data_IF_390801757223
#
_entry.id   IF_390801757223
#
_cell.length_a   1.000
_cell.length_b   1.000
_cell.length_c   1.000
_cell.angle_alpha   90.00
_cell.angle_beta   90.00
_cell.angle_gamma   90.00
#
_symmetry.space_group_name_H-M   'P 1'
#
loop_
_entity.id
_entity.type
_entity.pdbx_description
1 polymer ?
#
# COMPACT_ATOMS: atom_id res chain seq x y z
N UNK A 1 -3.62 -7.38 23.42
CA UNK A 1 -4.02 -8.76 22.80
C UNK A 1 -4.55 -8.33 21.05
N UNK A 2 -5.80 -7.32 20.75
CA UNK A 2 -6.09 -7.03 19.55
C UNK A 2 -4.69 -6.35 19.07
N UNK A 3 -4.29 -5.02 19.33
CA UNK A 3 -3.16 -4.51 18.60
C UNK A 3 -2.37 -5.79 17.48
N UNK A 4 -2.23 -6.53 18.65
CA UNK A 4 -1.13 -7.84 17.97
C UNK A 4 -2.11 -8.18 16.54
N UNK A 5 -3.03 -8.36 16.36
CA UNK A 5 -3.90 -9.48 15.77
C UNK A 5 -4.51 -8.36 14.40
N UNK A 6 -4.52 -7.15 14.59
CA UNK A 6 -4.17 -6.01 13.65
C UNK A 6 -3.29 -5.98 12.98
N UNK A 7 -2.07 -6.04 13.90
CA UNK A 7 -0.64 -5.68 12.87
C UNK A 7 -0.50 -7.30 12.03
N UNK A 8 -1.05 -8.11 12.69
CA UNK A 8 -1.37 -9.66 11.76
C UNK A 8 -1.76 -9.56 10.53
N UNK A 9 -3.05 -8.61 10.60
CA UNK A 9 -3.89 -8.68 9.71
C UNK A 9 -3.01 -7.82 8.16
N UNK A 10 -2.60 -6.35 8.87
CA UNK A 10 -2.01 -5.66 8.06
C UNK A 10 -0.97 -6.59 7.21
N UNK A 11 -0.21 -7.38 7.75
CA UNK A 11 0.95 -7.64 6.63
C UNK A 11 0.69 -8.97 6.39
N UNK A 12 -0.67 -9.39 6.66
CA UNK A 12 -1.07 -10.45 5.61
C UNK A 12 -1.80 -9.68 4.33
N UNK A 13 -2.51 -8.49 4.30
CA UNK A 13 -2.75 -7.79 3.10
C UNK A 13 -1.84 -7.26 2.68
N UNK A 14 -0.33 -6.74 2.82
CA UNK A 14 0.66 -6.93 2.17
C UNK A 14 1.16 -7.74 0.98
N UNK A 15 1.58 -8.90 2.00
CA UNK A 15 1.51 -10.07 1.59
C UNK A 15 0.67 -10.74 0.33
N UNK A 16 -0.48 -10.57 0.55
CA UNK A 16 -1.29 -10.42 -0.71
C UNK A 16 -1.42 -9.74 -1.66
N UNK A 17 -0.90 -8.30 -1.43
CA UNK A 17 -0.47 -7.65 -2.35
C UNK A 17 0.78 -7.97 -3.44
N UNK A 18 1.39 -8.46 -2.49
CA UNK A 18 3.15 -8.82 -3.35
C UNK A 18 2.65 -10.30 -3.90
N UNK A 19 1.64 -11.04 -3.49
CA UNK A 19 1.06 -12.32 -4.63
C UNK A 19 0.73 -11.74 -5.54
N UNK A 20 -0.50 -11.19 -5.61
CA UNK A 20 -1.56 -10.74 -6.73
C UNK A 20 -0.58 -9.87 -7.91
N UNK A 21 -0.12 -9.77 -7.18
CA UNK A 21 0.78 -8.57 -8.53
C UNK A 21 2.37 -8.75 -8.13
N UNK A 22 3.01 -10.04 -8.14
CA UNK A 22 4.14 -10.28 -8.11
C UNK A 22 5.35 -9.93 -9.56
N UNK A 23 4.64 -10.05 -10.56
CA UNK A 23 5.61 -9.21 -11.77
C UNK A 23 5.18 -8.39 -11.74
N UNK A 24 4.67 -7.01 -10.89
CA UNK A 24 4.77 -5.40 -11.18
C UNK A 24 5.28 -5.03 -9.73
N UNK A 25 5.81 -6.14 -8.56
CA UNK A 25 6.35 -5.16 -7.56
C UNK A 25 7.62 -6.10 -7.34
N UNK A 26 8.59 -5.42 -7.21
CA UNK A 26 9.94 -6.16 -7.38
C UNK A 26 9.92 -6.40 -5.45
N UNK A 27 10.46 -5.11 -4.60
CA UNK A 27 9.81 -5.86 -3.27
C UNK A 27 9.27 -5.16 -2.45
N UNK A 28 8.92 -5.22 -0.81
CA UNK A 28 8.40 -4.12 0.17
C UNK A 28 9.00 -3.93 1.21
N UNK A 29 9.17 -2.50 1.56
CA UNK A 29 10.13 -2.47 2.81
C UNK A 29 9.50 -1.98 3.83
N UNK A 30 9.16 -1.81 4.63
CA UNK A 30 8.14 -1.33 6.76
C UNK A 30 9.12 -0.32 6.56
N UNK A 31 8.68 1.10 6.96
CA UNK A 31 9.56 1.87 7.86
C UNK A 31 8.86 1.78 8.92
N UNK A 32 7.60 1.55 9.00
CA UNK A 32 6.90 1.28 10.74
C UNK A 32 6.07 0.37 10.77
N UNK A 33 5.38 0.07 11.68
CA UNK A 33 4.19 -1.31 11.72
C UNK A 33 2.78 -0.84 10.82
N UNK A 34 2.93 0.94 10.19
CA UNK A 34 2.13 0.98 9.64
C UNK A 34 1.96 1.46 8.20
N UNK A 35 3.41 1.78 8.32
CA UNK A 35 3.88 2.43 6.78
C UNK A 35 5.07 1.57 6.07
N UNK A 36 4.27 0.96 4.83
CA UNK A 36 5.18 0.55 4.04
C UNK A 36 5.61 0.87 2.62
N UNK A 37 6.56 0.71 1.63
CA UNK A 37 7.13 0.96 0.19
C UNK A 37 7.16 0.06 -0.38
N UNK A 38 6.17 0.12 -1.59
CA UNK A 38 5.94 -1.18 -2.90
C UNK A 38 7.20 -0.42 -3.20
N UNK A 39 8.02 -0.93 -3.86
CA UNK A 39 8.94 -0.23 -4.88
C UNK A 39 8.63 -1.73 -6.14
N UNK A 40 8.58 -0.82 -6.98
CA UNK A 40 7.50 -1.93 -8.65
C UNK A 40 9.00 -1.96 -9.36
N UNK A 41 8.72 -2.63 -10.14
CA UNK A 41 9.59 -3.41 -10.99
C UNK A 41 9.65 -2.16 -12.10
N UNK A 42 10.97 -2.03 -12.70
CA UNK A 42 11.29 -1.27 -14.14
C UNK A 42 9.95 -0.93 -14.97
N UNK A 43 9.80 -0.22 -15.36
CA UNK A 43 8.54 0.56 -16.55
C UNK A 43 7.19 0.33 -15.94
N UNK A 44 6.75 -0.13 -14.72
CA UNK A 44 6.05 0.34 -13.85
C UNK A 44 5.25 1.54 -13.42
N UNK A 45 4.45 2.12 -13.46
CA UNK A 45 4.10 3.42 -12.89
C UNK A 45 3.22 3.03 -11.70
N UNK A 46 3.18 4.11 -11.20
CA UNK A 46 2.30 4.37 -9.51
C UNK A 46 1.34 4.25 -9.56
N UNK A 47 0.73 5.39 -10.87
CA UNK A 47 -0.32 5.61 -11.09
C UNK A 47 -1.33 4.07 -11.86
N UNK A 48 -0.38 3.49 -13.15
CA UNK A 48 -1.03 2.64 -13.35
C UNK A 48 -1.52 1.17 -12.19
N UNK A 49 -0.66 0.85 -11.50
CA UNK A 49 -0.69 0.14 -10.35
C UNK A 49 -1.19 0.52 -9.34
N UNK A 50 -1.68 1.54 -9.15
CA UNK A 50 -2.93 2.09 -8.20
C UNK A 50 -3.84 2.02 -8.75
N UNK A 51 -4.31 2.26 -10.06
CA UNK A 51 -5.69 1.96 -10.78
C UNK A 51 -6.09 0.59 -11.08
N UNK A 52 -4.48 0.04 -10.94
CA UNK A 52 -5.69 -1.72 -10.73
C UNK A 52 -5.37 -2.60 -9.72
N UNK A 53 -4.94 -1.87 -8.37
CA UNK A 53 -5.02 -2.19 -6.77
C UNK A 53 -6.45 -1.53 -6.34
N UNK A 54 -7.07 -0.09 -7.08
CA UNK A 54 -8.01 -0.04 -6.12
C UNK A 54 -9.40 -0.87 -6.37
N UNK A 55 -9.50 -0.80 -7.26
CA UNK A 55 -11.11 -1.97 -7.34
C UNK A 55 -10.85 -3.01 -6.60
N UNK A 56 -9.56 -3.68 -6.28
CA UNK A 56 -9.53 -5.01 -5.76
C UNK A 56 -9.25 -4.95 -3.94
N UNK A 57 -8.75 -3.69 -3.89
CA UNK A 57 -7.99 -3.79 -2.73
C UNK A 57 -9.19 -3.50 -1.40
N UNK A 58 -9.90 -3.38 -1.85
CA UNK A 58 -11.39 -3.04 -0.62
C UNK A 58 -12.07 -4.46 -0.62
N UNK A 59 -11.53 -5.80 -1.42
CA UNK A 59 -12.07 -6.56 -0.78
C UNK A 59 -10.52 -7.74 -0.30
N UNK A 60 -9.80 -7.10 0.02
CA UNK A 60 -8.57 -7.50 1.01
C UNK A 60 -8.34 -6.47 2.33
N UNK A 61 -8.92 -5.45 2.12
CA UNK A 61 -8.79 -4.94 3.83
C UNK A 61 -9.67 -5.62 4.87
N UNK A 62 -9.40 -6.73 5.73
CA UNK A 62 -9.49 -6.49 7.10
C UNK A 62 -9.49 -6.42 8.46
N UNK A 63 -8.32 -5.75 8.31
CA UNK A 63 -8.26 -4.29 9.43
C UNK A 63 -8.47 -3.23 9.63
N UNK A 64 -8.50 -2.74 10.98
CA UNK A 64 -8.71 -0.92 11.37
C UNK A 64 -7.68 -0.10 11.82
N UNK A 65 -6.47 -0.74 11.18
CA UNK A 65 -5.18 0.07 11.80
C UNK A 65 -5.49 0.89 10.25
N UNK A 66 -4.48 1.60 10.74
CA UNK A 66 -4.06 2.66 9.41
C UNK A 66 -2.86 2.21 8.96
N UNK A 67 -3.12 1.87 7.18
CA UNK A 67 -1.74 1.42 6.82
C UNK A 67 -1.37 2.68 5.38
N UNK A 68 -0.37 3.05 5.65
CA UNK A 68 -0.15 4.27 4.71
C UNK A 68 0.90 3.01 3.74
N UNK A 69 1.06 3.17 2.52
CA UNK A 69 1.37 2.55 1.33
C UNK A 69 2.09 3.30 0.34
N UNK A 70 2.71 3.70 0.28
CA UNK A 70 3.83 4.30 -0.51
C UNK A 70 4.20 3.89 -1.78
N UNK A 71 3.94 4.02 -3.29
CA UNK A 71 4.46 3.23 -4.42
C UNK A 71 5.67 3.92 -5.24
N UNK A 72 7.06 3.21 -4.78
CA UNK A 72 8.43 3.67 -5.42
C UNK A 72 8.37 3.24 -6.86
N UNK A 73 8.43 3.81 -7.91
CA UNK A 73 9.03 4.03 -8.86
C UNK A 73 10.28 3.40 -9.01
N UNK A 74 11.53 2.97 -10.20
CA UNK A 74 12.84 2.56 -10.43
C UNK A 74 13.43 4.19 -10.26
N UNK A 75 13.31 4.90 -10.69
CA UNK A 75 13.76 6.04 -10.20
C UNK A 75 14.07 6.61 -8.99
N UNK A 76 12.91 6.02 -8.35
CA UNK A 76 13.14 6.33 -6.59
C UNK A 76 12.35 7.02 -6.48
N UNK A 77 11.56 7.93 -7.10
CA UNK A 77 10.48 8.74 -6.85
C UNK A 77 9.19 7.84 -6.27
N UNK A 78 8.65 8.47 -5.06
CA UNK A 78 7.89 7.89 -5.08
C UNK A 78 6.61 8.72 -5.32
N UNK A 79 5.56 8.29 -6.42
CA UNK A 79 4.78 9.12 -7.06
C UNK A 79 3.43 9.30 -6.71
N UNK A 80 2.74 8.30 -5.40
CA UNK A 80 1.86 7.98 -5.06
C UNK A 80 2.11 7.19 -3.19
N UNK A 81 1.05 8.02 -2.42
CA UNK A 81 1.20 7.00 -1.32
C UNK A 81 -0.79 6.97 -1.26
N UNK A 82 -0.80 6.02 -0.64
CA UNK A 82 -2.16 5.20 -0.27
C UNK A 82 -2.46 5.25 1.47
N UNK A 83 -3.53 6.15 2.07
CA UNK A 83 -3.53 5.26 3.25
C UNK A 83 -5.09 4.64 3.03
N UNK A 84 -4.99 3.63 3.63
CA UNK A 84 -5.55 2.68 4.14
C UNK A 84 -6.64 2.69 4.97
N UNK A 85 -7.63 3.39 5.94
CA UNK A 85 -8.33 2.43 6.93
C UNK A 85 -9.45 2.60 6.63
N UNK A 86 -10.21 1.63 7.85
CA UNK A 86 -11.19 0.86 8.05
C UNK A 86 -12.20 1.45 8.71
N UNK A 87 -12.74 2.44 8.87
CA UNK A 87 -13.96 3.23 9.81
C UNK A 87 -14.94 2.77 9.16
N UNK A 88 -16.06 2.63 9.92
CA UNK A 88 -17.43 2.18 9.81
C UNK A 88 -17.78 1.57 8.65
N UNK A 89 -16.73 0.10 8.30
CA UNK A 89 -16.68 -0.79 7.41
C UNK A 89 -16.90 0.21 6.15
N UNK A 90 -16.06 1.12 6.08
CA UNK A 90 -16.07 1.91 4.46
C UNK A 90 -13.95 1.96 4.68
N UNK A 91 -13.80 1.65 3.28
CA UNK A 91 -12.56 1.86 3.13
C UNK A 91 -12.13 3.10 2.23
N UNK A 92 -11.36 4.35 3.34
CA UNK A 92 -11.23 5.16 2.87
C UNK A 92 -9.54 5.08 1.92
N UNK A 93 -9.20 5.86 0.92
CA UNK A 93 -8.18 5.60 0.52
C UNK A 93 -7.99 6.77 -0.04
N UNK A 94 -6.91 8.00 0.59
CA UNK A 94 -6.37 9.11 0.44
C UNK A 94 -5.18 8.74 -0.47
N UNK A 95 -5.68 9.62 -1.70
CA UNK A 95 -4.05 10.03 -2.32
C UNK A 95 -3.54 11.11 -1.50
N UNK A 96 -2.37 10.90 -0.85
CA UNK A 96 -1.63 12.30 -0.18
C UNK A 96 -0.19 12.67 -1.16
N UNK A 97 -0.63 14.10 -1.33
CA UNK A 97 -0.13 15.24 -2.16
C UNK A 97 1.57 14.53 -1.54
N UNK A 98 2.63 14.35 -2.30
CA UNK A 98 3.62 14.81 -1.66
C UNK A 98 4.21 16.11 -2.41
N UNK A 99 4.30 17.22 -1.89
CA UNK A 99 4.93 18.22 -2.42
C UNK A 99 6.31 18.04 -2.32
N UNK A 100 6.77 17.57 -3.24
CA UNK A 100 8.00 17.60 -4.07
C UNK A 100 8.71 19.52 -3.76
N UNK A 101 9.16 19.72 -2.62
CA UNK A 101 9.96 20.92 -2.66
C UNK A 101 11.26 20.57 -2.74
N UNK A 102 11.83 20.51 -4.06
CA UNK A 102 13.60 20.05 -4.64
C UNK A 102 14.09 21.85 -4.64
#
# INVERSE_FOLDING_TARGET
>A
MHAIIERQKVGAFVKKIELEWVDLIDHTAWETSEEVYIHLVKEISAISFVNELMPKVGMFIDFKSTLIMHCVEQDGSCKKSLAFNLEDNLVSVYQLQQDTTF
#
